data_IF_427461395173
#
_entry.id   IF_427461395173
#
_cell.length_a   1.000
_cell.length_b   1.000
_cell.length_c   1.000
_cell.angle_alpha   90.00
_cell.angle_beta   90.00
_cell.angle_gamma   90.00
#
_symmetry.space_group_name_H-M   'P 1'
#
loop_
_entity.id
_entity.type
_entity.pdbx_description
1 polymer ?
#
# COMPACT_ATOMS: atom_id res chain seq x y z
N UNK A 1 -41.10 3.41 -6.17
CA UNK A 1 -39.86 1.91 -5.84
C UNK A 1 -38.80 2.43 -5.13
N UNK A 2 -38.24 2.93 -3.46
CA UNK A 2 -37.26 3.51 -2.95
C UNK A 2 -35.92 2.68 -3.25
N UNK A 3 -35.26 2.95 -4.00
CA UNK A 3 -34.21 2.41 -3.66
C UNK A 3 -32.91 2.72 -2.75
N UNK A 4 -32.25 1.79 -2.57
CA UNK A 4 -31.71 1.04 -1.78
C UNK A 4 -30.67 2.69 -1.44
N UNK A 5 -29.72 2.61 0.06
CA UNK A 5 -28.79 3.76 0.17
C UNK A 5 -27.64 3.25 -1.03
N UNK A 6 -27.21 1.73 -0.76
CA UNK A 6 -26.51 1.31 -2.14
C UNK A 6 -26.43 1.45 -3.38
N UNK A 7 -27.38 1.63 -4.07
CA UNK A 7 -27.68 1.95 -5.33
C UNK A 7 -27.34 3.50 -5.94
N UNK A 8 -28.05 3.94 -4.52
CA UNK A 8 -27.63 5.48 -4.80
C UNK A 8 -26.06 5.65 -4.86
N UNK A 9 -25.23 4.85 -4.21
CA UNK A 9 -23.88 5.03 -3.72
C UNK A 9 -23.14 4.76 -4.96
N UNK A 10 -23.92 4.04 -5.63
CA UNK A 10 -23.25 3.05 -7.64
C UNK A 10 -23.66 3.90 -8.08
N UNK A 11 -25.10 4.27 -8.33
CA UNK A 11 -25.31 5.26 -9.43
C UNK A 11 -24.36 6.62 -9.30
N UNK A 12 -24.11 7.08 -7.88
CA UNK A 12 -23.23 7.94 -7.61
C UNK A 12 -21.82 7.75 -8.33
N UNK A 13 -21.03 6.78 -7.99
CA UNK A 13 -19.66 6.41 -8.12
C UNK A 13 -20.00 6.39 -9.88
N UNK A 14 -21.38 5.57 -10.68
CA UNK A 14 -20.93 5.93 -12.13
C UNK A 14 -20.98 7.10 -13.08
N UNK A 15 -22.03 8.00 -11.94
CA UNK A 15 -22.11 9.66 -12.12
C UNK A 15 -20.39 10.35 -12.28
N UNK A 16 -19.85 10.00 -11.12
CA UNK A 16 -18.37 10.27 -10.83
C UNK A 16 -17.36 9.57 -11.92
N UNK A 17 -17.37 8.54 -12.60
CA UNK A 17 -16.80 7.89 -13.70
C UNK A 17 -17.13 8.48 -15.04
N UNK A 18 -18.39 9.05 -15.24
CA UNK A 18 -18.75 10.00 -16.31
C UNK A 18 -18.47 11.20 -16.66
N UNK A 19 -18.12 11.58 -15.46
CA UNK A 19 -17.99 13.26 -15.12
C UNK A 19 -19.21 13.95 -15.04
N UNK A 20 -19.86 13.57 -14.51
CA UNK A 20 -21.66 13.85 -14.32
C UNK A 20 -21.72 14.13 -12.88
N UNK A 21 -20.82 15.10 -12.55
CA UNK A 21 -20.84 15.68 -11.37
C UNK A 21 -22.19 15.98 -10.43
N UNK A 22 -22.83 17.16 -11.11
CA UNK A 22 -24.20 16.92 -10.13
C UNK A 22 -25.05 16.10 -9.95
N UNK A 23 -24.91 15.21 -11.07
CA UNK A 23 -25.91 13.72 -10.63
C UNK A 23 -24.73 12.99 -9.88
N UNK A 24 -23.79 12.68 -9.81
CA UNK A 24 -22.79 12.27 -8.61
C UNK A 24 -23.44 12.83 -7.40
N UNK A 25 -22.97 14.03 -7.32
CA UNK A 25 -23.43 14.50 -5.85
C UNK A 25 -25.02 14.47 -5.45
N UNK A 26 -26.63 14.60 -6.62
CA UNK A 26 -27.01 14.00 -5.98
C UNK A 26 -27.58 13.17 -5.45
N UNK A 27 -27.03 12.07 -6.52
CA UNK A 27 -26.91 10.26 -6.07
C UNK A 27 -26.49 9.96 -4.55
N UNK A 28 -25.54 10.73 -3.89
CA UNK A 28 -24.34 10.49 -3.05
C UNK A 28 -25.18 11.02 -1.83
N UNK A 29 -25.80 12.19 -1.67
CA UNK A 29 -26.71 13.12 -0.93
C UNK A 29 -28.40 12.25 -0.61
N UNK A 30 -28.56 11.04 -1.68
CA UNK A 30 -29.69 10.32 -1.42
C UNK A 30 -28.75 9.33 -0.40
N UNK A 31 -28.17 8.69 -1.15
CA UNK A 31 -27.42 7.66 -0.50
C UNK A 31 -27.07 7.91 1.23
N UNK A 32 -26.57 9.10 1.42
CA UNK A 32 -26.41 9.39 2.63
C UNK A 32 -27.04 9.69 3.42
N UNK A 33 -28.31 10.20 2.73
CA UNK A 33 -30.14 10.51 3.58
C UNK A 33 -30.51 9.10 4.26
N UNK A 34 -30.84 8.13 3.44
CA UNK A 34 -31.31 6.66 3.59
C UNK A 34 -30.58 6.59 4.83
N UNK A 35 -29.03 6.22 4.49
CA UNK A 35 -28.34 5.70 5.00
C UNK A 35 -27.14 7.02 5.81
N UNK A 36 -27.48 7.39 6.90
CA UNK A 36 -26.35 8.25 7.64
C UNK A 36 -25.04 7.64 7.58
N UNK A 37 -24.63 6.72 8.07
CA UNK A 37 -22.95 5.92 8.38
C UNK A 37 -22.13 6.04 8.79
N UNK A 38 -21.22 6.25 9.47
CA UNK A 38 -19.83 6.63 9.06
C UNK A 38 -18.77 5.82 8.14
N UNK A 39 -19.96 4.59 7.68
CA UNK A 39 -19.41 3.47 6.54
C UNK A 39 -19.66 4.49 5.35
N UNK A 40 -20.89 4.64 4.93
CA UNK A 40 -21.37 5.13 3.74
C UNK A 40 -20.48 6.94 3.61
N UNK A 41 -20.21 7.65 4.92
CA UNK A 41 -19.59 9.40 4.54
C UNK A 41 -18.20 8.47 4.20
N UNK A 42 -17.30 7.37 4.34
CA UNK A 42 -15.92 7.15 4.08
C UNK A 42 -16.26 6.68 2.99
N UNK A 43 -16.97 6.02 2.09
CA UNK A 43 -17.69 5.79 1.03
C UNK A 43 -17.62 6.82 -0.18
N UNK A 44 -18.65 7.75 0.49
CA UNK A 44 -18.73 8.59 -0.53
C UNK A 44 -17.01 9.92 -0.56
N UNK A 45 -16.71 9.97 0.20
CA UNK A 45 -15.58 10.71 0.72
C UNK A 45 -14.26 9.92 -0.69
N UNK A 46 -14.40 8.62 -0.53
CA UNK A 46 -13.33 7.81 -1.47
C UNK A 46 -13.54 7.69 -2.37
N UNK A 47 -14.93 8.18 -2.88
CA UNK A 47 -15.36 8.01 -4.60
C UNK A 47 -14.88 9.92 -4.97
N UNK A 48 -15.11 10.37 -4.07
CA UNK A 48 -14.61 11.96 -4.32
C UNK A 48 -13.21 11.86 -4.50
N UNK A 49 -12.41 11.41 -3.32
CA UNK A 49 -11.29 11.65 -3.25
C UNK A 49 -10.29 10.80 -4.44
N UNK A 50 -10.87 9.74 -5.27
CA UNK A 50 -10.46 9.25 -6.75
C UNK A 50 -10.11 9.80 -7.43
N UNK A 51 -11.42 11.02 -7.39
CA UNK A 51 -11.53 12.55 -8.28
C UNK A 51 -10.70 13.22 -8.15
N UNK A 52 -10.02 13.49 -7.31
CA UNK A 52 -8.84 15.06 -6.87
C UNK A 52 -10.13 15.87 -6.20
N UNK A 53 -11.79 15.40 -5.52
CA UNK A 53 -12.53 16.03 -4.81
C UNK A 53 -12.50 16.08 -3.34
N UNK A 54 -11.50 16.26 -2.96
CA UNK A 54 -11.38 16.02 -1.52
C UNK A 54 -12.51 16.65 -0.91
N UNK A 55 -12.80 18.08 -0.88
CA UNK A 55 -13.44 19.40 -0.29
C UNK A 55 -14.91 18.24 -0.35
N UNK A 56 -15.42 17.87 -1.23
CA UNK A 56 -16.76 17.18 -1.66
C UNK A 56 -17.38 15.64 -0.41
N UNK A 57 -16.22 15.50 -0.70
CA UNK A 57 -16.14 14.34 0.14
C UNK A 57 -16.00 14.46 1.58
N UNK A 58 -15.67 15.57 1.61
CA UNK A 58 -14.73 15.95 3.34
C UNK A 58 -16.45 16.29 3.97
N UNK A 59 -17.51 17.04 3.27
CA UNK A 59 -18.33 17.49 4.24
C UNK A 59 -19.12 16.25 4.68
N UNK A 60 -19.37 15.09 3.84
CA UNK A 60 -19.65 13.74 4.83
C UNK A 60 -19.13 13.14 5.70
N UNK A 61 -18.06 13.24 5.93
CA UNK A 61 -16.86 12.66 6.97
C UNK A 61 -17.61 13.67 8.41
N UNK A 62 -17.21 15.30 7.96
CA UNK A 62 -18.17 16.09 8.75
C UNK A 62 -19.29 15.64 9.19
N UNK A 63 -20.44 15.50 8.64
CA UNK A 63 -21.92 15.00 9.05
C UNK A 63 -21.76 13.69 10.06
N UNK A 64 -21.04 13.08 9.31
CA UNK A 64 -20.70 11.74 10.30
C UNK A 64 -20.05 11.92 11.61
N UNK A 65 -19.22 13.05 11.79
CA UNK A 65 -18.98 13.11 13.00
C UNK A 65 -19.92 13.90 14.36
N UNK A 66 -20.79 14.60 13.95
CA UNK A 66 -22.09 14.87 14.05
C UNK A 66 -22.94 14.45 15.59
N UNK A 67 -22.68 12.88 14.90
CA UNK A 67 -23.34 11.78 15.66
C UNK A 67 -22.48 11.51 16.92
N UNK A 68 -22.88 11.16 17.98
CA UNK A 68 -22.15 10.80 19.43
C UNK A 68 -21.90 9.43 18.94
N UNK A 69 -20.32 8.74 19.28
CA UNK A 69 -20.41 7.39 20.21
C UNK A 69 -20.69 6.88 21.35
N UNK A 70 -21.89 5.89 20.81
CA UNK A 70 -22.24 5.30 22.16
C UNK A 70 -21.77 4.21 22.68
N UNK A 71 -20.76 3.36 22.21
CA UNK A 71 -19.56 1.80 22.16
C UNK A 71 -18.55 1.68 21.10
N UNK A 72 -17.93 0.96 21.15
CA UNK A 72 -16.40 0.54 21.12
C UNK A 72 -16.45 0.58 19.51
N UNK A 73 -18.06 0.02 18.79
CA UNK A 73 -17.65 0.31 17.37
C UNK A 73 -17.97 1.87 17.16
N UNK A 74 -18.82 2.76 17.70
CA UNK A 74 -19.14 3.68 17.01
C UNK A 74 -17.50 5.20 17.35
N UNK A 75 -16.64 4.43 18.38
CA UNK A 75 -15.51 5.11 18.55
C UNK A 75 -14.38 5.02 17.50
N UNK A 76 -14.22 3.27 17.42
CA UNK A 76 -13.70 2.84 15.90
C UNK A 76 -13.95 3.24 14.86
N UNK A 77 -15.27 3.81 14.31
CA UNK A 77 -15.43 3.99 13.25
C UNK A 77 -15.64 5.71 13.29
N UNK A 78 -15.18 6.90 14.35
CA UNK A 78 -15.18 8.27 14.09
C UNK A 78 -13.50 8.57 14.70
N UNK A 79 -13.07 6.95 14.97
CA UNK A 79 -11.51 7.11 14.54
C UNK A 79 -10.57 7.14 13.48
N UNK A 80 -11.74 6.19 12.35
CA UNK A 80 -11.15 6.15 11.22
C UNK A 80 -11.89 7.64 10.23
N UNK A 81 -12.64 7.56 10.37
CA UNK A 81 -13.22 9.44 9.79
C UNK A 81 -12.12 10.29 10.25
N UNK A 82 -11.76 10.61 11.16
CA UNK A 82 -10.55 11.37 11.85
C UNK A 82 -9.22 11.50 11.19
N UNK A 83 -8.74 9.58 11.37
CA UNK A 83 -7.77 9.71 10.14
C UNK A 83 -8.12 9.93 8.84
N UNK A 84 -8.69 10.00 7.98
CA UNK A 84 -9.17 10.15 6.62
C UNK A 84 -8.92 11.29 7.01
N UNK A 85 -9.83 12.21 7.65
CA UNK A 85 -9.36 13.94 7.55
C UNK A 85 -8.18 14.10 8.09
N UNK A 86 -7.11 12.91 8.03
CA UNK A 86 -5.67 13.46 8.68
C UNK A 86 -5.57 14.29 10.00
N UNK A 87 -6.59 14.29 10.96
CA UNK A 87 -6.93 14.51 12.42
C UNK A 87 -6.60 13.23 13.38
N UNK A 88 -5.33 13.05 13.57
CA UNK A 88 -4.46 11.75 14.08
C UNK A 88 -4.42 11.83 15.55
N UNK A 89 -4.24 12.77 15.59
CA UNK A 89 -4.79 13.27 17.59
C UNK A 89 -6.27 13.10 17.85
N UNK A 90 -7.42 13.25 17.23
CA UNK A 90 -8.74 12.95 17.65
C UNK A 90 -8.62 11.51 17.32
N UNK A 91 -7.93 10.83 15.89
CA UNK A 91 -7.96 9.29 15.36
C UNK A 91 -7.26 8.80 17.02
N UNK A 92 -6.32 8.48 17.25
CA UNK A 92 -5.82 8.01 18.14
C UNK A 92 -6.76 8.35 19.69
N UNK A 93 -6.97 9.10 19.90
CA UNK A 93 -8.43 9.03 21.35
C UNK A 93 -9.06 8.32 21.08
N UNK A 94 -9.86 8.36 19.51
CA UNK A 94 -11.35 7.80 19.37
C UNK A 94 -10.95 6.31 19.65
N UNK A 95 -10.01 6.01 18.98
CA UNK A 95 -9.17 4.41 18.39
C UNK A 95 -8.95 4.04 19.82
N UNK A 96 -8.27 4.74 20.72
CA UNK A 96 -8.01 3.67 21.91
C UNK A 96 -9.18 4.01 23.29
N UNK A 97 -10.31 5.01 22.61
CA UNK A 97 -11.65 4.06 24.03
C UNK A 97 -12.24 3.37 23.34
N UNK A 98 -12.30 2.63 21.98
CA UNK A 98 -12.68 1.51 21.22
C UNK A 98 -11.94 0.15 21.27
N UNK A 99 -10.31 0.54 21.57
CA UNK A 99 -9.47 -0.59 21.61
C UNK A 99 -9.62 -0.95 23.24
N UNK A 100 -9.70 -0.23 23.93
CA UNK A 100 -10.06 -0.32 25.69
C UNK A 100 -11.42 -1.14 26.51
N UNK A 101 -12.22 -1.23 25.16
CA UNK A 101 -13.60 -1.37 25.03
C UNK A 101 -13.51 -2.96 24.24
N UNK A 102 -12.33 -3.17 23.70
CA UNK A 102 -11.91 -4.75 22.95
C UNK A 102 -12.48 -4.30 21.43
N UNK A 103 -12.73 -3.80 21.01
CA UNK A 103 -12.78 -3.20 19.34
C UNK A 103 -10.97 -3.56 18.91
N UNK A 104 -11.18 -4.97 18.37
CA UNK A 104 -9.81 -5.34 17.62
C UNK A 104 -9.49 -4.61 16.54
N UNK A 105 -10.04 -3.89 15.58
CA UNK A 105 -9.82 -3.02 14.52
C UNK A 105 -9.58 -1.48 14.63
N UNK A 106 -9.76 -1.20 16.13
CA UNK A 106 -9.42 -0.10 16.44
C UNK A 106 -7.84 -0.30 16.68
N UNK A 107 -7.25 -1.38 17.28
CA UNK A 107 -5.89 -2.16 17.59
C UNK A 107 -4.74 -1.54 16.09
N UNK A 108 -5.52 -1.91 15.08
CA UNK A 108 -4.95 -2.17 13.77
C UNK A 108 -4.93 -0.42 13.17
N UNK A 109 -6.01 0.36 13.17
CA UNK A 109 -6.03 1.64 13.20
C UNK A 109 -4.72 2.81 13.83
N UNK A 110 -4.70 2.39 14.42
CA UNK A 110 -3.53 2.80 15.45
C UNK A 110 -2.34 2.50 15.53
N UNK A 111 -2.30 1.30 14.82
CA UNK A 111 -0.79 1.45 13.91
C UNK A 111 -0.59 1.99 12.86
N UNK A 112 -1.76 2.08 11.80
CA UNK A 112 -1.67 2.87 10.43
C UNK A 112 -1.58 4.32 10.83
N UNK A 113 -2.31 5.33 12.29
CA UNK A 113 -1.96 6.25 12.50
C UNK A 113 -0.43 6.90 12.49
N UNK A 114 -0.27 5.60 13.50
CA UNK A 114 1.63 5.82 13.88
C UNK A 114 2.12 5.84 12.81
N UNK A 115 1.74 4.85 11.75
CA UNK A 115 2.63 4.90 9.99
C UNK A 115 2.31 6.51 9.44
N UNK A 116 1.59 7.01 9.70
CA UNK A 116 1.08 8.26 9.00
C UNK A 116 2.13 9.66 9.33
N UNK A 117 1.98 9.38 11.23
CA UNK A 117 2.51 10.24 12.08
C UNK A 117 4.23 10.06 12.06
N UNK A 118 4.84 9.16 10.97
CA UNK A 118 6.10 8.44 11.22
C UNK A 118 6.78 7.91 12.35
N UNK A 119 5.71 7.59 13.01
CA UNK A 119 6.31 6.91 14.44
C UNK A 119 6.14 5.18 14.02
N UNK A 120 7.27 4.83 13.44
CA UNK A 120 7.30 3.23 12.96
C UNK A 120 7.27 2.00 14.21
N UNK A 121 7.73 2.61 15.67
CA UNK A 121 8.24 2.39 16.45
C UNK A 121 6.94 1.77 17.17
N UNK A 122 5.90 2.95 17.34
CA UNK A 122 4.60 2.36 17.73
C UNK A 122 3.80 2.12 16.78
N UNK A 123 3.77 1.93 15.80
CA UNK A 123 2.89 1.53 14.82
C UNK A 123 3.51 -0.31 14.63
N UNK A 124 4.53 -0.53 14.56
CA UNK A 124 5.00 -1.81 14.91
C UNK A 124 4.41 -2.40 16.68
N UNK A 125 4.33 -2.07 17.42
CA UNK A 125 3.70 -2.55 18.38
C UNK A 125 2.58 -3.05 18.44
N UNK A 126 1.61 -1.82 17.71
CA UNK A 126 -0.22 -2.16 17.48
C UNK A 126 0.04 -3.11 16.29
N UNK A 127 0.60 -3.39 15.23
CA UNK A 127 0.10 -4.17 14.53
C UNK A 127 1.02 -5.94 15.26
N UNK A 128 1.50 -6.00 16.06
CA UNK A 128 2.45 -6.67 16.82
C UNK A 128 0.82 -7.93 17.55
N UNK A 129 0.69 -6.55 18.98
CA UNK A 129 -0.53 -6.44 18.88
C UNK A 129 -2.20 -7.01 18.48
N UNK A 130 -2.24 -6.04 17.48
CA UNK A 130 -3.43 -7.09 16.92
C UNK A 130 -3.22 -8.10 16.11
N UNK A 131 -1.73 -8.80 15.82
CA UNK A 131 -1.43 -9.76 14.69
C UNK A 131 -1.77 -11.16 16.37
N UNK A 132 -1.18 -10.69 17.19
CA UNK A 132 -1.65 -11.42 18.51
C UNK A 132 -2.83 -11.94 18.86
N UNK A 133 -3.93 -10.98 18.68
CA UNK A 133 -5.51 -10.95 18.76
C UNK A 133 -6.26 -11.87 17.73
N UNK A 134 -5.75 -11.41 16.38
CA UNK A 134 -6.03 -11.85 14.54
C UNK A 134 -4.95 -12.55 14.40
N UNK A 135 -4.42 -14.08 14.48
CA UNK A 135 -3.81 -14.97 13.70
C UNK A 135 -3.76 -14.60 12.41
N UNK A 136 -5.03 -15.06 12.00
CA UNK A 136 -5.09 -14.87 10.17
C UNK A 136 -5.06 -14.05 9.69
N UNK A 137 -4.57 -12.63 10.40
CA UNK A 137 -4.83 -11.38 9.30
C UNK A 137 -3.68 -11.03 8.41
N UNK A 138 -4.13 -10.95 7.47
CA UNK A 138 -3.07 -10.52 6.23
C UNK A 138 -2.91 -8.83 6.49
N UNK A 139 -4.18 -7.96 7.27
CA UNK A 139 -3.62 -6.36 7.36
C UNK A 139 -2.76 -6.76 8.59
N UNK A 140 -2.85 -7.40 9.74
CA UNK A 140 -1.82 -6.99 10.48
C UNK A 140 -0.19 -7.17 9.96
N UNK A 141 -0.16 -8.64 9.22
CA UNK A 141 0.92 -8.94 8.57
C UNK A 141 1.41 -7.88 7.91
N UNK A 142 0.40 -6.98 6.68
CA UNK A 142 0.79 -5.67 5.85
C UNK A 142 1.04 -4.68 6.65
N UNK A 143 0.73 -4.51 7.71
CA UNK A 143 1.27 -3.25 8.75
C UNK A 143 2.77 -3.89 9.32
N UNK A 144 3.16 -5.00 9.48
CA UNK A 144 4.66 -5.03 10.25
C UNK A 144 5.25 -4.94 8.61
N UNK A 145 4.75 -5.55 7.82
CA UNK A 145 5.91 -5.09 6.15
C UNK A 145 6.06 -3.73 5.94
N UNK A 146 5.24 -3.13 6.65
CA UNK A 146 5.41 -1.72 6.05
C UNK A 146 6.33 -0.80 6.74
N UNK A 147 5.80 -1.32 8.28
CA UNK A 147 7.09 -1.23 9.00
C UNK A 147 8.66 -1.59 8.89
N UNK A 148 8.89 -2.57 8.45
CA UNK A 148 9.95 -3.27 7.83
C UNK A 148 10.66 -2.42 6.63
N UNK A 149 9.81 -1.99 5.86
CA UNK A 149 9.61 -1.21 4.54
C UNK A 149 10.48 0.03 5.21
N UNK A 150 9.82 0.82 5.92
CA UNK A 150 10.24 2.09 6.78
C UNK A 150 11.99 1.90 7.42
N UNK A 151 11.94 0.97 8.07
CA UNK A 151 13.24 0.62 8.73
C UNK A 151 14.71 0.07 8.00
N UNK A 152 13.80 -0.39 6.74
CA UNK A 152 15.04 -0.67 5.55
C UNK A 152 15.27 -2.55 5.67
N UNK A 153 15.06 -2.94 6.06
CA UNK A 153 14.84 -4.46 6.49
C UNK A 153 14.05 -5.11 5.79
N UNK A 154 14.02 -5.09 4.44
CA UNK A 154 13.12 -5.63 3.13
C UNK A 154 13.38 -7.45 3.26
N UNK A 155 14.41 -8.08 4.03
CA UNK A 155 14.00 -9.70 4.31
C UNK A 155 12.99 -9.97 4.74
N UNK A 156 12.56 -9.13 6.19
CA UNK A 156 11.93 -9.07 7.24
C UNK A 156 10.37 -8.83 6.47
N UNK A 157 10.71 -7.60 5.74
CA UNK A 157 9.61 -7.49 5.02
C UNK A 157 8.64 -8.52 3.92
N UNK A 158 9.51 -9.30 3.20
CA UNK A 158 9.10 -10.18 2.23
C UNK A 158 8.48 -11.43 3.44
N UNK A 159 9.10 -11.89 4.43
CA UNK A 159 8.48 -12.69 5.13
C UNK A 159 7.12 -12.31 5.62
N UNK A 160 6.81 -10.70 6.24
CA UNK A 160 5.77 -10.41 6.76
C UNK A 160 4.34 -10.86 5.38
N UNK A 161 5.00 -10.13 4.36
CA UNK A 161 4.26 -10.34 3.09
C UNK A 161 4.02 -11.31 2.57
N UNK A 162 5.03 -12.77 3.06
CA UNK A 162 4.61 -14.49 2.90
C UNK A 162 3.34 -14.97 3.34
N UNK A 163 3.50 -13.98 4.60
CA UNK A 163 2.70 -14.47 5.80
C UNK A 163 1.18 -14.06 5.68
N UNK A 164 1.18 -12.79 5.07
CA UNK A 164 -0.18 -12.00 4.80
C UNK A 164 -0.69 -12.92 3.50
N UNK A 165 -0.22 -13.06 2.46
CA UNK A 165 -0.67 -13.36 1.40
C UNK A 165 -1.05 -14.95 1.21
N UNK A 166 -0.92 -15.49 2.81
CA UNK A 166 -1.31 -16.66 2.93
C UNK A 166 -3.22 -16.64 3.70
N UNK A 167 -3.77 -15.73 3.56
CA UNK A 167 -4.92 -15.42 4.30
C UNK A 167 -5.50 -14.55 3.40
N UNK A 168 -4.66 -13.53 2.37
CA UNK A 168 -5.01 -12.49 2.08
C UNK A 168 -6.79 -13.26 0.27
N UNK A 169 -7.38 -12.10 0.78
CA UNK A 169 -8.03 -12.37 -0.93
C UNK A 169 -8.44 -11.36 -1.04
N UNK A 170 -9.09 -11.15 -2.75
CA UNK A 170 -10.33 -10.05 -3.02
C UNK A 170 -9.33 -8.48 -3.46
N UNK A 171 -9.14 -7.55 -2.46
CA UNK A 171 -8.63 -6.19 -3.23
C UNK A 171 -7.25 -6.14 -1.92
N UNK A 172 -7.41 -6.82 -0.92
CA UNK A 172 -5.96 -7.32 0.09
C UNK A 172 -5.09 -7.83 -0.68
N UNK A 173 -4.91 -9.15 -1.56
CA UNK A 173 -4.42 -10.32 -2.33
C UNK A 173 -3.71 -9.09 -3.06
N UNK A 174 -4.49 -8.43 -4.26
CA UNK A 174 -3.84 -7.24 -5.03
C UNK A 174 -2.84 -6.15 -4.42
N UNK A 175 -2.93 -5.42 -3.17
CA UNK A 175 -2.30 -4.80 -2.74
C UNK A 175 -1.21 -5.07 -2.13
N UNK A 176 -1.09 -6.67 -1.36
CA UNK A 176 -0.07 -7.34 -1.01
C UNK A 176 1.06 -7.93 -2.17
N UNK A 177 0.40 -8.00 -3.24
CA UNK A 177 1.35 -8.48 -4.23
C UNK A 177 1.84 -7.56 -5.30
N UNK A 178 1.55 -6.05 -5.16
CA UNK A 178 1.96 -5.09 -4.98
C UNK A 178 3.04 -4.77 -4.48
N UNK A 179 2.56 -5.15 -3.13
CA UNK A 179 3.52 -4.28 -1.97
C UNK A 179 5.00 -5.55 -2.46
N UNK A 180 4.91 -6.62 -2.44
CA UNK A 180 5.57 -7.48 -3.02
C UNK A 180 6.83 -6.94 -3.91
N UNK A 181 6.51 -6.89 -4.89
CA UNK A 181 6.85 -6.14 -6.13
C UNK A 181 7.94 -4.76 -5.68
N UNK A 182 7.32 -3.86 -4.92
CA UNK A 182 7.81 -2.39 -4.67
C UNK A 182 8.72 -3.24 -3.57
N UNK A 183 8.90 -3.95 -3.03
CA UNK A 183 9.89 -4.79 -1.71
C UNK A 183 11.10 -5.03 -2.61
N UNK A 184 11.15 -5.78 -3.75
CA UNK A 184 12.59 -6.11 -5.03
C UNK A 184 12.41 -4.86 -5.11
N UNK A 185 11.89 -3.92 -5.72
CA UNK A 185 12.68 -2.99 -6.28
C UNK A 185 13.13 -2.20 -5.41
N UNK A 186 12.37 -1.96 -4.25
CA UNK A 186 13.84 -1.32 -2.96
C UNK A 186 14.65 -2.37 -2.63
N UNK A 187 14.70 -3.03 -2.86
CA UNK A 187 15.92 -3.83 -3.08
C UNK A 187 17.11 -3.74 -3.72
N UNK A 188 16.48 -2.94 -5.00
CA UNK A 188 17.25 -2.82 -6.63
C UNK A 188 17.06 -4.30 -7.05
N UNK A 189 16.34 -5.26 -6.72
CA UNK A 189 16.15 -6.68 -7.63
C UNK A 189 15.26 -6.16 -8.79
N UNK A 190 15.45 -5.28 -9.74
CA UNK A 190 14.62 -5.19 -11.00
C UNK A 190 14.36 -6.48 -11.57
N UNK A 191 14.95 -7.28 -11.53
CA UNK A 191 14.45 -8.93 -12.25
C UNK A 191 13.51 -9.42 -11.83
N UNK A 192 13.53 -9.68 -10.38
CA UNK A 192 12.63 -10.08 -9.63
C UNK A 192 11.53 -9.48 -9.42
N UNK A 193 11.10 -8.05 -9.26
CA UNK A 193 10.72 -7.13 -9.17
C UNK A 193 9.79 -7.10 -10.52
N UNK A 194 10.28 -6.90 -11.41
CA UNK A 194 9.35 -7.35 -13.14
C UNK A 194 9.03 -8.54 -13.35
N UNK A 195 9.41 -9.28 -12.81
CA UNK A 195 8.79 -10.92 -12.98
C UNK A 195 7.38 -11.11 -12.05
N UNK A 196 7.99 -10.34 -10.75
CA UNK A 196 6.50 -10.12 -9.65
C UNK A 196 4.87 -9.04 -10.57
N UNK A 197 5.60 -8.00 -11.15
CA UNK A 197 4.88 -7.22 -11.76
C UNK A 197 4.45 -7.79 -12.67
N UNK A 198 4.70 -9.02 -13.62
CA UNK A 198 4.03 -9.74 -14.94
C UNK A 198 3.31 -11.00 -14.08
N UNK A 199 3.25 -11.59 -13.03
CA UNK A 199 2.82 -12.78 -12.09
C UNK A 199 1.30 -11.56 -11.79
N UNK A 200 1.43 -10.52 -11.02
CA UNK A 200 0.59 -9.54 -10.81
C UNK A 200 -0.35 -9.36 -11.89
N UNK A 201 0.00 -9.16 -13.51
CA UNK A 201 -0.65 -8.86 -14.24
C UNK A 201 -1.60 -9.93 -14.78
N UNK A 202 -1.21 -10.94 -14.79
CA UNK A 202 -1.93 -12.14 -14.97
C UNK A 202 -3.17 -12.07 -14.10
N UNK A 203 -2.92 -11.95 -13.20
CA UNK A 203 -4.25 -11.67 -11.74
C UNK A 203 -5.43 -10.61 -12.32
N UNK A 204 -4.56 -9.31 -12.53
CA UNK A 204 -5.50 -8.12 -13.16
C UNK A 204 -4.82 -7.60 -13.86
N UNK A 205 -5.29 -8.08 -15.19
CA UNK A 205 -4.51 -7.51 -16.67
C UNK A 205 -4.96 -5.95 -16.89
N UNK A 206 -5.99 -5.19 -16.15
CA UNK A 206 -6.29 -4.06 -16.83
C UNK A 206 -6.00 -3.18 -15.63
N UNK A 207 -5.13 -3.26 -14.90
CA UNK A 207 -4.39 -2.49 -13.96
C UNK A 207 -3.55 -1.40 -14.33
N UNK A 208 -4.16 -0.01 -15.07
CA UNK A 208 -2.96 0.70 -15.20
C UNK A 208 -1.84 1.03 -14.51
N UNK A 209 -2.10 1.00 -13.11
CA UNK A 209 -0.85 1.52 -12.58
C UNK A 209 0.45 0.59 -12.85
N UNK A 210 -0.36 -0.65 -12.29
CA UNK A 210 1.38 -1.81 -12.96
C UNK A 210 1.45 -2.27 -13.96
N UNK A 211 0.75 -1.76 -15.27
CA UNK A 211 1.57 -1.54 -16.48
C UNK A 211 2.19 -0.66 -16.62
N UNK A 212 1.93 0.47 -16.33
CA UNK A 212 2.96 1.35 -16.24
C UNK A 212 4.24 1.26 -15.49
N UNK A 213 4.52 0.70 -14.25
CA UNK A 213 5.32 0.12 -13.23
C UNK A 213 6.17 -0.79 -14.12
N UNK A 214 5.78 -1.85 -14.98
CA UNK A 214 6.20 -3.00 -15.34
C UNK A 214 6.97 -2.17 -16.99
N UNK A 215 6.65 -1.55 -17.16
CA UNK A 215 7.13 -0.80 -18.12
C UNK A 215 8.04 -0.08 -18.03
N UNK A 216 8.56 0.41 -16.60
CA UNK A 216 9.58 1.40 -16.18
C UNK A 216 10.50 0.23 -15.62
N UNK A 217 10.24 -1.26 -15.12
CA UNK A 217 11.00 -1.90 -14.74
C UNK A 217 11.82 -2.75 -15.68
N UNK A 218 11.45 -2.99 -17.15
CA UNK A 218 11.40 -2.86 -18.03
C UNK A 218 13.13 -1.99 -18.53
N UNK A 219 12.86 -1.18 -17.93
CA UNK A 219 14.10 0.16 -18.63
C UNK A 219 15.25 -0.85 -17.39
N UNK A 220 14.80 -0.74 -16.39
CA UNK A 220 16.03 -1.17 -15.48
C UNK A 220 16.68 -2.46 -15.24
N UNK A 221 15.75 -3.51 -16.04
CA UNK A 221 16.72 -4.61 -16.45
C UNK A 221 17.33 -4.34 -17.47
N UNK A 222 17.22 -3.54 -18.50
CA UNK A 222 17.90 -3.67 -19.59
C UNK A 222 18.99 -2.97 -18.95
N UNK A 223 19.46 -1.97 -18.22
CA UNK A 223 20.22 -0.80 -17.71
C UNK A 223 21.52 -1.62 -17.47
N UNK A 224 20.54 -2.72 -16.40
CA UNK A 224 21.61 -3.89 -15.00
C UNK A 224 22.44 -4.83 -16.29
N UNK A 225 21.78 -4.93 -17.16
CA UNK A 225 22.48 -6.35 -18.23
C UNK A 225 23.50 -5.63 -18.93
N UNK A 226 23.26 -3.82 -19.60
CA UNK A 226 24.41 -3.63 -20.02
C UNK A 226 25.45 -2.71 -19.50
N UNK A 227 25.29 -2.82 -17.85
CA UNK A 227 26.09 -2.51 -16.87
C UNK A 227 26.96 -3.38 -16.83
N UNK A 228 26.64 -5.00 -16.91
CA UNK A 228 26.94 -6.13 -15.96
C UNK A 228 28.01 -6.62 -17.21
N UNK A 229 27.34 -6.13 -18.89
CA UNK A 229 28.06 -6.41 -19.86
C UNK A 229 29.69 -5.84 -19.42
N UNK A 230 29.84 -4.44 -19.68
CA UNK A 230 30.67 -3.32 -19.60
C UNK A 230 31.69 -3.83 -18.20
N UNK A 231 31.56 -4.42 -17.10
CA UNK A 231 32.23 -4.97 -16.18
C UNK A 231 32.85 -6.05 -16.30
N UNK A 232 32.03 -7.24 -17.27
CA UNK A 232 32.54 -8.56 -17.38
C UNK A 232 33.45 -8.09 -18.58
N UNK A 233 33.60 -6.98 -19.90
CA UNK A 233 34.55 -6.49 -20.76
C UNK A 233 35.78 -6.39 -20.16
N UNK A 234 35.34 -5.46 -19.14
CA UNK A 234 36.28 -4.37 -18.49
C UNK A 234 37.66 -5.53 -17.71
N UNK A 235 36.86 -6.28 -17.04
CA UNK A 235 37.27 -7.63 -16.17
C UNK A 235 38.61 -8.26 -17.04
N UNK A 236 37.51 -9.01 -18.65
CA UNK A 236 38.42 -9.92 -19.52
C UNK A 236 39.49 -8.99 -20.09
N UNK A 237 39.38 -7.30 -20.45
CA UNK A 237 40.44 -6.73 -21.11
C UNK A 237 41.60 -6.38 -19.82
N UNK A 238 41.45 -6.53 -18.48
CA UNK A 238 42.20 -6.23 -17.81
C UNK A 238 42.88 -7.81 -17.25
N UNK A 239 42.47 -8.85 -17.73
CA UNK A 239 43.13 -10.15 -17.37
C UNK A 239 44.11 -10.22 -18.77
N UNK A 240 43.68 -9.69 -19.84
CA UNK A 240 44.19 -10.44 -20.95
C UNK A 240 45.76 -9.06 -21.29
N UNK A 241 45.90 -7.79 -20.45
CA UNK A 241 46.81 -7.18 -20.29
C UNK A 241 47.72 -7.52 -19.69
N UNK A 242 47.20 -8.60 -18.24
CA UNK A 242 48.57 -9.23 -17.22
C UNK A 242 49.08 -10.34 -17.88
N UNK A 243 48.36 -11.26 -18.65
CA UNK A 243 48.95 -12.26 -19.96
C UNK A 243 49.97 -11.75 -20.59
N UNK A 244 50.03 -10.02 -21.20
CA UNK A 244 50.94 -9.59 -22.27
C UNK A 244 52.53 -9.51 -21.37
N UNK A 245 52.35 -8.77 -20.12
CA UNK A 245 53.75 -8.88 -19.45
C UNK A 245 54.58 -9.48 -18.67
N UNK A 246 54.70 -10.94 -18.71
CA UNK A 246 54.95 -12.04 -18.15
C UNK A 246 55.96 -12.84 -18.99
N UNK A 247 55.62 -12.27 -20.46
CA UNK A 247 56.19 -13.42 -21.62
C UNK A 247 57.62 -12.32 -21.88
N UNK A 248 58.09 -11.14 -20.76
CA UNK A 248 59.42 -10.43 -21.67
C UNK A 248 60.24 -10.66 -20.51
N UNK A 249 60.34 -11.78 -19.83
CA UNK A 249 61.77 -11.51 -18.96
C UNK A 249 62.19 -13.25 -18.93
N UNK A 250 63.02 -13.70 -20.10
CA UNK A 250 63.58 -14.30 -19.48
C UNK A 250 64.58 -14.62 -21.14
N UNK A 251 65.91 -14.09 -21.51
CA UNK A 251 66.59 -14.30 -22.71
C UNK A 251 67.94 -13.03 -22.25
N UNK A 252 68.73 -13.31 -21.12
CA UNK A 252 70.50 -13.10 -21.07
C UNK A 252 71.28 -12.79 -20.16
N UNK A 253 71.93 -14.28 -19.78
CA UNK A 253 72.73 -14.67 -19.20
C UNK A 253 73.41 -15.60 -19.60
N UNK A 254 74.35 -15.71 -20.83
CA UNK A 254 75.38 -16.50 -20.39
C UNK A 254 76.32 -15.91 -22.04
N UNK A 255 77.38 -15.15 -21.78
CA UNK A 255 79.07 -15.77 -21.76
C UNK A 255 79.64 -14.24 -21.85
#
# INVERSE_FOLDING_TARGET
DDMDADVYFLTGEVALAMDSYEEASADFEQAYGEEATYDMAIRIYSAYLEKDMEADGTRYLEAALSKTADNAQDHCDRGRVYYYMGDYDNAQKELQEAADDGNTEAVLLQGMVYMEQKDTASARKKFEEYVSQAEDSARGFNGLALCDIEDGDYDSALSNISSALTFAEGEELKSLLFNEMTIYEKKLDFVTAKQKAEEYLELYPDDKTMKKELAFLKTRVTGQNENSGAETTAEAAAVDSNAADSANTDSSEEQ
#
